data_IF_115796958396
#
_entry.id   IF_115796958396
#
_cell.length_a   1.000
_cell.length_b   1.000
_cell.length_c   1.000
_cell.angle_alpha   90.00
_cell.angle_beta   90.00
_cell.angle_gamma   90.00
#
_symmetry.space_group_name_H-M   'P 1'
#
loop_
_entity.id
_entity.type
_entity.pdbx_description
1 polymer ?
#
# COMPACT_ATOMS: atom_id res chain seq x y z
N UNK A 1 34.52 -6.96 31.28
CA UNK A 1 34.78 -6.55 29.68
C UNK A 1 34.27 -8.09 28.62
N UNK A 2 34.14 -8.88 29.42
CA UNK A 2 33.69 -10.59 28.54
C UNK A 2 32.48 -10.53 28.79
N UNK A 3 31.86 -10.03 29.81
CA UNK A 3 30.11 -10.55 29.94
C UNK A 3 29.44 -9.79 28.40
N UNK A 4 29.98 -7.86 28.26
CA UNK A 4 29.14 -7.59 27.71
C UNK A 4 29.51 -8.38 25.99
N UNK A 5 30.88 -8.14 25.38
CA UNK A 5 31.28 -8.67 24.49
C UNK A 5 30.18 -10.11 24.06
N UNK A 6 29.77 -11.19 25.24
CA UNK A 6 29.13 -12.22 24.97
C UNK A 6 27.56 -11.92 24.46
N UNK A 7 26.91 -10.79 25.49
CA UNK A 7 25.52 -10.12 24.86
C UNK A 7 25.50 -9.84 24.04
N UNK A 8 26.62 -9.17 23.63
CA UNK A 8 26.60 -8.35 22.25
C UNK A 8 26.39 -9.57 20.57
N UNK A 9 27.56 -10.67 21.25
CA UNK A 9 27.59 -11.69 20.36
C UNK A 9 26.29 -12.53 20.35
N UNK A 10 25.45 -12.55 21.39
CA UNK A 10 24.62 -13.46 20.96
C UNK A 10 23.33 -13.05 20.56
N UNK A 11 23.36 -11.50 20.64
CA UNK A 11 22.31 -10.51 19.97
C UNK A 11 22.50 -10.17 18.28
N UNK A 12 23.79 -10.30 17.85
CA UNK A 12 24.40 -10.29 16.94
C UNK A 12 24.18 -11.72 16.34
N UNK A 13 23.55 -12.67 16.62
CA UNK A 13 23.39 -13.98 15.95
C UNK A 13 21.86 -13.96 16.00
N UNK A 14 21.25 -13.76 17.14
CA UNK A 14 19.39 -13.33 16.72
C UNK A 14 19.13 -12.71 15.90
N UNK A 15 20.03 -11.48 15.30
CA UNK A 15 19.87 -10.52 14.76
C UNK A 15 20.36 -11.56 13.06
N UNK A 16 20.86 -11.96 13.18
CA UNK A 16 21.64 -12.35 11.88
C UNK A 16 20.71 -13.88 11.42
N UNK A 17 20.25 -14.49 12.06
CA UNK A 17 19.38 -15.43 11.82
C UNK A 17 18.37 -14.78 11.38
N UNK A 18 17.47 -14.01 12.10
CA UNK A 18 16.28 -13.04 11.42
C UNK A 18 16.85 -12.77 9.88
N UNK A 19 17.75 -12.25 10.23
CA UNK A 19 18.02 -11.73 8.50
C UNK A 19 18.23 -12.87 7.09
N UNK A 20 18.85 -13.75 7.55
CA UNK A 20 18.78 -15.13 7.38
C UNK A 20 17.90 -16.90 7.13
N UNK A 21 16.16 -15.87 7.93
CA UNK A 21 15.81 -17.05 8.17
C UNK A 21 15.06 -17.45 6.90
N UNK A 22 15.28 -17.39 5.91
CA UNK A 22 14.74 -17.46 4.66
C UNK A 22 16.05 -18.82 4.12
N UNK A 23 17.13 -18.48 4.43
CA UNK A 23 18.38 -19.64 4.04
C UNK A 23 18.96 -20.42 5.51
N UNK A 24 18.38 -20.48 6.58
CA UNK A 24 18.71 -21.42 7.43
C UNK A 24 17.17 -22.67 7.53
N UNK A 25 18.14 -23.79 7.94
CA UNK A 25 17.60 -25.36 7.93
C UNK A 25 15.89 -24.39 8.17
N UNK A 26 15.05 -24.84 7.25
CA UNK A 26 13.63 -24.35 7.63
C UNK A 26 13.35 -23.69 6.64
N UNK A 27 14.06 -22.69 6.60
CA UNK A 27 13.67 -20.98 5.80
C UNK A 27 13.09 -21.99 4.70
N UNK A 28 12.62 -20.66 3.54
CA UNK A 28 12.20 -21.07 2.32
C UNK A 28 13.01 -21.46 0.88
N UNK A 29 13.78 -21.01 1.30
CA UNK A 29 15.15 -21.54 0.40
C UNK A 29 16.26 -22.59 0.57
N UNK A 30 15.92 -23.25 2.41
CA UNK A 30 16.74 -24.19 2.23
C UNK A 30 16.81 -25.34 1.89
N UNK A 31 16.03 -25.96 1.16
CA UNK A 31 15.58 -26.92 0.50
C UNK A 31 15.66 -26.43 -1.64
N UNK A 32 16.38 -25.59 -1.56
CA UNK A 32 16.44 -24.88 -2.30
C UNK A 32 18.24 -25.25 -3.17
N UNK A 33 18.21 -26.75 -3.30
CA UNK A 33 18.98 -27.14 -4.43
C UNK A 33 19.67 -26.27 -5.45
N UNK A 34 20.32 -25.23 -5.33
CA UNK A 34 20.98 -24.04 -5.95
C UNK A 34 21.51 -24.81 -7.11
N UNK A 35 20.64 -25.25 -8.22
CA UNK A 35 21.19 -25.85 -9.45
C UNK A 35 21.54 -25.21 -9.88
N UNK A 36 23.57 -25.93 -10.41
CA UNK A 36 24.43 -25.50 -11.09
C UNK A 36 23.99 -23.81 -12.33
N UNK A 37 22.84 -24.15 -12.63
CA UNK A 37 22.57 -23.32 -13.76
C UNK A 37 22.33 -22.07 -13.06
N UNK A 38 21.46 -22.10 -11.46
CA UNK A 38 21.28 -20.76 -10.60
C UNK A 38 22.27 -20.24 -10.15
N UNK A 39 23.30 -20.96 -10.18
CA UNK A 39 24.40 -20.36 -9.87
C UNK A 39 24.91 -20.12 -10.37
N UNK A 40 25.40 -20.38 -11.51
CA UNK A 40 26.14 -19.74 -12.68
C UNK A 40 25.38 -18.18 -12.98
N UNK A 41 24.33 -18.18 -13.05
CA UNK A 41 23.19 -16.89 -12.84
C UNK A 41 23.72 -15.99 -11.78
N UNK A 42 23.93 -16.58 -10.88
CA UNK A 42 24.03 -16.06 -9.58
C UNK A 42 25.49 -15.46 -9.29
N UNK A 43 26.16 -16.35 -10.13
CA UNK A 43 28.31 -16.05 -10.04
C UNK A 43 28.41 -14.59 -10.67
N UNK A 44 27.70 -14.05 -11.64
CA UNK A 44 27.97 -12.31 -12.01
C UNK A 44 27.09 -11.52 -10.39
N UNK A 45 26.27 -11.80 -9.78
CA UNK A 45 25.85 -10.88 -8.90
C UNK A 45 26.35 -10.64 -7.84
N UNK A 46 26.50 -9.13 -7.69
CA UNK A 46 27.93 -9.09 -7.06
C UNK A 46 27.51 -9.00 -5.68
N UNK A 47 28.88 -9.52 -4.89
CA UNK A 47 28.35 -9.49 -3.00
C UNK A 47 28.60 -8.73 -2.04
N UNK A 48 28.30 -7.65 -2.66
CA UNK A 48 28.24 -6.27 -1.85
C UNK A 48 27.01 -5.73 -1.50
N UNK A 49 26.41 -5.30 -0.46
CA UNK A 49 25.58 -4.51 -0.23
C UNK A 49 25.27 -3.19 -0.70
N UNK A 50 26.28 -2.56 -0.93
CA UNK A 50 26.98 -1.02 -1.12
C UNK A 50 26.79 -0.75 -2.76
N UNK A 51 25.86 -1.61 -3.81
CA UNK A 51 26.15 -1.72 -5.14
C UNK A 51 24.71 -0.59 -5.50
N UNK A 52 23.67 -1.19 -4.38
CA UNK A 52 22.27 -0.45 -4.18
C UNK A 52 23.07 1.13 -4.22
N UNK A 53 23.72 1.66 -3.16
CA UNK A 53 24.35 3.19 -3.16
C UNK A 53 25.56 3.61 -3.95
N UNK A 54 25.72 2.76 -5.05
CA UNK A 54 27.04 2.94 -5.76
C UNK A 54 26.11 3.34 -6.77
N UNK A 55 25.28 2.38 -7.28
CA UNK A 55 24.23 2.54 -8.27
C UNK A 55 23.32 3.69 -8.14
N UNK A 56 23.01 4.12 -7.04
CA UNK A 56 22.12 5.24 -6.77
C UNK A 56 22.53 6.58 -7.12
N UNK A 57 24.01 6.76 -6.31
CA UNK A 57 24.80 7.74 -6.52
C UNK A 57 25.56 7.57 -7.76
N UNK A 58 25.51 7.05 -8.71
CA UNK A 58 26.25 7.43 -10.01
C UNK A 58 24.78 7.65 -10.96
N UNK A 59 23.87 7.65 -10.60
CA UNK A 59 22.36 8.07 -10.80
C UNK A 59 22.29 9.34 -10.78
N UNK A 60 21.97 9.76 -9.18
CA UNK A 60 22.23 11.10 -8.71
C UNK A 60 23.60 11.99 -8.98
N UNK A 61 24.58 11.74 -9.40
CA UNK A 61 25.63 12.16 -9.63
C UNK A 61 25.18 12.47 -11.22
N UNK A 62 24.45 11.68 -12.29
CA UNK A 62 24.23 11.93 -13.24
C UNK A 62 23.29 12.57 -13.72
N UNK A 63 22.41 12.77 -13.06
CA UNK A 63 21.08 13.33 -12.93
C UNK A 63 21.24 14.88 -12.85
N UNK A 64 22.37 15.39 -12.18
CA UNK A 64 22.89 16.30 -11.31
C UNK A 64 23.82 17.70 -12.49
N UNK A 65 24.47 16.26 -13.44
CA UNK A 65 25.51 16.67 -14.31
C UNK A 65 24.99 17.20 -15.56
N UNK A 66 23.72 15.95 -16.16
CA UNK A 66 23.22 15.72 -17.44
C UNK A 66 21.80 16.46 -17.40
N UNK A 67 21.43 17.14 -16.20
CA UNK A 67 20.24 17.53 -16.45
C UNK A 67 19.33 17.56 -17.76
N UNK A 68 19.53 17.91 -18.70
CA UNK A 68 18.99 17.61 -19.26
C UNK A 68 19.18 16.25 -20.54
N UNK A 69 19.93 15.29 -20.33
CA UNK A 69 19.61 14.26 -20.62
C UNK A 69 18.03 13.29 -21.05
N UNK A 70 18.05 12.83 -21.44
CA UNK A 70 16.85 12.12 -21.73
C UNK A 70 16.93 10.76 -20.67
N UNK A 71 15.79 9.90 -20.41
CA UNK A 71 16.16 8.88 -19.45
C UNK A 71 16.76 7.74 -20.08
N UNK A 72 16.34 7.59 -21.68
CA UNK A 72 17.24 6.69 -22.54
C UNK A 72 18.79 6.99 -22.39
N UNK A 73 19.02 8.04 -22.76
CA UNK A 73 20.69 8.10 -22.33
C UNK A 73 21.67 7.78 -21.18
N UNK A 74 20.61 8.23 -20.09
CA UNK A 74 21.22 8.02 -18.86
C UNK A 74 21.20 6.40 -18.78
N UNK A 75 20.22 5.59 -19.18
CA UNK A 75 19.97 4.25 -18.69
C UNK A 75 21.43 3.29 -19.86
N UNK A 76 21.39 4.28 -21.24
CA UNK A 76 22.23 3.38 -21.76
C UNK A 76 23.66 3.90 -21.52
N UNK A 77 23.82 4.83 -20.64
CA UNK A 77 25.14 5.53 -20.04
C UNK A 77 25.81 4.34 -19.14
N UNK A 78 24.53 4.27 -18.15
CA UNK A 78 24.94 2.99 -16.81
C UNK A 78 24.92 1.86 -17.56
N UNK A 79 24.67 1.01 -18.77
CA UNK A 79 24.46 0.22 -18.97
C UNK A 79 26.19 -0.20 -19.39
N UNK A 80 26.33 0.92 -20.68
CA UNK A 80 28.13 0.82 -20.93
C UNK A 80 28.72 0.85 -19.76
N UNK A 81 28.67 1.66 -18.51
CA UNK A 81 29.70 1.62 -17.41
C UNK A 81 30.08 0.32 -16.43
N UNK A 82 28.63 -0.26 -16.17
CA UNK A 82 28.72 -1.70 -15.74
C UNK A 82 28.63 -2.38 -15.80
N UNK A 83 28.26 -2.74 -17.40
CA UNK A 83 29.15 -3.74 -18.53
C UNK A 83 30.22 -3.97 -18.83
N UNK A 84 31.20 -2.92 -18.05
CA UNK A 84 32.61 -2.31 -18.97
C UNK A 84 32.50 -2.42 -20.36
N UNK A 85 32.00 -2.05 -21.09
CA UNK A 85 31.81 -2.51 -23.12
C UNK A 85 32.49 -1.62 -23.11
N UNK A 86 33.20 -0.15 -22.64
CA UNK A 86 34.62 0.62 -23.17
C UNK A 86 35.60 -0.48 -22.61
N UNK A 87 36.04 -1.19 -22.14
CA UNK A 87 36.97 -2.07 -21.61
C UNK A 87 36.79 -3.94 -22.65
N UNK A 88 35.80 -3.75 -22.54
CA UNK A 88 35.74 -4.91 -23.92
C UNK A 88 36.16 -4.46 -25.06
N UNK A 89 35.24 -3.09 -25.70
CA UNK A 89 36.06 -2.76 -27.13
C UNK A 89 37.00 -2.38 -27.30
N UNK A 90 38.03 -1.86 -26.21
CA UNK A 90 39.28 -1.49 -26.10
C UNK A 90 39.77 -2.53 -25.93
N UNK A 91 40.02 -3.82 -26.06
CA UNK A 91 40.58 -5.10 -26.30
C UNK A 91 40.51 -5.75 -27.45
N UNK A 92 39.67 -5.18 -28.51
CA UNK A 92 39.38 -6.00 -29.91
C UNK A 92 40.34 -4.73 -30.62
N UNK A 93 40.66 -5.45 -32.16
CA UNK A 93 41.63 -4.62 -33.08
C UNK A 93 40.49 -3.07 -33.62
N UNK A 94 41.15 -2.35 -34.08
CA UNK A 94 40.72 -1.08 -34.73
C UNK A 94 39.94 -1.47 -35.65
N UNK A 95 40.08 -2.43 -36.54
CA UNK A 95 38.63 -2.95 -37.72
C UNK A 95 37.77 -3.82 -37.24
N UNK A 96 37.79 -4.67 -35.83
CA UNK A 96 36.32 -5.19 -35.33
C UNK A 96 35.72 -4.25 -34.24
N UNK A 97 36.72 -3.24 -33.71
CA UNK A 97 35.78 -1.96 -33.14
C UNK A 97 35.09 -1.28 -33.97
N UNK A 98 35.81 -1.21 -35.16
CA UNK A 98 34.51 -0.15 -36.43
C UNK A 98 33.55 -1.27 -36.78
N UNK A 99 33.31 -2.57 -37.15
CA UNK A 99 32.53 -3.37 -36.98
C UNK A 99 31.32 -3.26 -35.67
N UNK A 100 31.75 -3.11 -34.78
CA UNK A 100 30.93 -3.64 -33.60
C UNK A 100 30.31 -2.15 -33.41
N UNK A 101 30.79 -1.53 -33.81
CA UNK A 101 30.30 0.08 -33.47
C UNK A 101 29.02 0.71 -34.57
N UNK A 102 29.63 0.02 -35.74
CA UNK A 102 28.74 -0.04 -36.78
C UNK A 102 27.32 -0.81 -37.27
N UNK A 103 27.48 -1.78 -36.78
CA UNK A 103 26.31 -2.80 -35.80
C UNK A 103 25.31 -2.28 -35.10
N UNK A 104 25.72 -1.53 -33.97
CA UNK A 104 25.42 -0.45 -32.91
C UNK A 104 24.79 0.15 -33.82
N UNK A 105 25.00 1.01 -34.69
CA UNK A 105 24.53 2.04 -35.46
C UNK A 105 23.14 1.79 -36.09
N UNK A 106 23.49 0.39 -36.86
CA UNK A 106 22.38 -0.39 -37.16
C UNK A 106 21.07 -0.73 -36.79
N UNK A 107 21.28 -1.19 -35.48
CA UNK A 107 20.38 -1.53 -34.24
C UNK A 107 19.90 -0.48 -33.40
N UNK A 108 20.33 0.97 -33.20
CA UNK A 108 19.73 2.11 -32.34
C UNK A 108 18.80 2.13 -32.88
N UNK A 109 17.79 2.22 -34.19
CA UNK A 109 16.57 2.71 -34.21
C UNK A 109 15.48 2.13 -33.70
N UNK A 110 15.87 0.44 -33.40
CA UNK A 110 14.69 -0.58 -33.40
C UNK A 110 15.00 -0.37 -32.03
N UNK A 111 16.03 -0.21 -31.30
CA UNK A 111 16.72 -0.22 -29.61
C UNK A 111 15.42 1.13 -29.39
N UNK A 112 15.73 1.90 -29.83
CA UNK A 112 14.85 2.88 -29.46
C UNK A 112 13.47 3.24 -29.10
N UNK A 113 12.92 2.68 -30.47
CA UNK A 113 11.40 2.52 -30.60
C UNK A 113 10.81 1.43 -29.67
N UNK A 114 11.96 0.70 -29.31
CA UNK A 114 11.26 -0.58 -28.61
C UNK A 114 11.28 0.35 -26.76
N UNK A 115 12.32 0.69 -26.64
CA UNK A 115 12.43 1.75 -25.55
C UNK A 115 10.82 2.61 -25.65
N UNK A 116 10.88 3.16 -26.35
CA UNK A 116 9.85 4.27 -26.58
C UNK A 116 8.34 3.43 -26.41
N UNK A 117 8.13 2.14 -26.75
CA UNK A 117 7.05 1.26 -26.84
C UNK A 117 6.83 0.83 -25.02
N UNK A 118 7.82 0.66 -24.58
CA UNK A 118 8.10 0.45 -23.45
C UNK A 118 7.58 1.37 -22.41
N UNK A 119 8.26 2.49 -22.71
CA UNK A 119 7.80 3.50 -21.62
C UNK A 119 6.50 4.08 -21.66
N UNK A 120 5.99 3.88 -23.56
CA UNK A 120 4.18 4.16 -22.97
C UNK A 120 3.33 3.25 -22.46
N UNK A 121 3.70 1.67 -22.14
CA UNK A 121 3.14 1.03 -21.95
C UNK A 121 2.68 0.84 -20.13
N UNK A 122 4.39 1.58 -19.85
CA UNK A 122 4.65 1.92 -18.60
C UNK A 122 3.84 3.19 -17.92
N UNK A 123 3.84 4.29 -18.57
CA UNK A 123 3.19 5.70 -18.78
C UNK A 123 1.86 4.99 -18.82
N UNK A 124 0.97 4.58 -19.88
CA UNK A 124 -0.75 3.98 -19.71
C UNK A 124 -1.24 3.06 -18.16
N UNK A 125 -0.34 2.17 -18.15
CA UNK A 125 -0.12 1.38 -16.91
C UNK A 125 -0.59 2.79 -15.81
N UNK A 126 0.71 3.30 -15.35
CA UNK A 126 0.05 4.20 -14.50
C UNK A 126 -0.70 5.32 -14.75
N UNK A 127 -1.30 5.77 -16.12
CA UNK A 127 -2.38 6.39 -16.41
C UNK A 127 -3.52 5.74 -15.63
N UNK A 128 -3.86 4.61 -15.99
CA UNK A 128 -4.74 3.65 -15.86
C UNK A 128 -5.21 3.30 -14.13
N UNK A 129 -4.19 3.30 -13.32
CA UNK A 129 -4.19 3.22 -12.49
C UNK A 129 -4.71 4.78 -11.23
N UNK A 130 -4.23 5.01 -11.79
CA UNK A 130 -4.64 6.85 -11.37
C UNK A 130 -5.91 7.21 -11.51
N UNK A 131 -6.22 6.61 -12.66
CA UNK A 131 -7.80 6.92 -12.99
C UNK A 131 -8.80 6.24 -12.19
N UNK A 132 -8.21 4.55 -12.07
CA UNK A 132 -8.77 3.74 -11.22
C UNK A 132 -9.23 4.25 -9.70
N UNK A 133 -7.93 4.68 -9.06
CA UNK A 133 -7.73 5.27 -7.40
C UNK A 133 -8.46 6.28 -8.39
N UNK A 134 -8.60 7.04 -8.81
CA UNK A 134 -9.77 8.35 -8.77
C UNK A 134 -10.93 7.93 -8.30
N UNK A 135 -11.71 6.95 -9.44
CA UNK A 135 -12.62 6.73 -9.54
C UNK A 135 -13.22 5.55 -8.30
N UNK A 136 -12.09 5.13 -7.56
CA UNK A 136 -12.35 4.22 -6.75
C UNK A 136 -12.82 5.70 -5.15
N UNK A 137 -12.26 6.70 -5.44
CA UNK A 137 -12.65 7.87 -4.25
C UNK A 137 -13.48 8.20 -4.45
N UNK A 138 -14.19 8.12 -5.67
CA UNK A 138 -15.52 8.80 -6.06
C UNK A 138 -16.35 8.14 -5.41
N UNK A 139 -16.76 6.85 -6.01
CA UNK A 139 -17.64 6.15 -5.42
C UNK A 139 -17.77 5.46 -4.20
N UNK A 140 -16.72 5.89 -3.28
CA UNK A 140 -17.02 5.42 -2.07
C UNK A 140 -17.13 6.85 -1.35
N UNK A 141 -17.13 8.02 -2.09
CA UNK A 141 -17.69 9.65 -1.48
C UNK A 141 -18.73 9.16 -2.00
N UNK A 142 -19.44 8.59 -2.93
CA UNK A 142 -21.02 8.75 -3.08
C UNK A 142 -21.42 7.51 -2.29
N UNK A 143 -21.34 6.43 -1.86
CA UNK A 143 -21.51 5.93 -1.44
C UNK A 143 -21.93 5.68 0.08
N UNK A 144 -20.61 6.69 0.86
CA UNK A 144 -20.88 7.21 2.01
C UNK A 144 -21.85 8.41 1.89
N UNK A 145 -21.80 9.35 1.20
CA UNK A 145 -23.26 10.59 1.13
C UNK A 145 -24.51 9.54 0.92
N UNK A 146 -24.74 8.42 -0.21
CA UNK A 146 -26.30 7.85 0.19
C UNK A 146 -26.21 7.13 1.19
N UNK A 147 -24.83 6.41 2.01
CA UNK A 147 -25.26 6.31 3.11
C UNK A 147 -25.81 6.87 4.29
N UNK A 148 -25.30 8.58 4.36
CA UNK A 148 -25.80 9.16 5.37
C UNK A 148 -27.24 9.69 5.03
N UNK A 149 -27.40 10.01 3.54
CA UNK A 149 -28.75 10.44 3.39
C UNK A 149 -29.78 9.66 3.74
N UNK A 150 -29.39 8.11 3.54
CA UNK A 150 -30.39 7.15 4.02
C UNK A 150 -30.51 7.41 5.81
N UNK A 151 -29.70 7.58 6.91
CA UNK A 151 -29.77 7.76 8.42
C UNK A 151 -30.55 9.34 8.51
N UNK A 152 -30.54 10.11 7.35
CA UNK A 152 -30.98 11.25 7.71
C UNK A 152 -32.29 11.00 7.57
N UNK A 153 -32.67 10.76 6.23
CA UNK A 153 -34.51 10.41 6.01
C UNK A 153 -34.84 9.46 6.95
N UNK A 154 -34.18 8.07 7.56
CA UNK A 154 -34.92 7.45 8.49
C UNK A 154 -35.11 8.12 9.99
N UNK A 155 -34.28 9.42 10.49
CA UNK A 155 -34.55 10.09 11.70
C UNK A 155 -35.40 10.88 10.97
N UNK A 156 -35.48 11.59 10.07
CA UNK A 156 -36.83 12.53 9.94
C UNK A 156 -37.99 11.75 9.72
N UNK A 157 -38.18 10.99 9.02
CA UNK A 157 -39.04 9.87 9.44
C UNK A 157 -39.62 9.63 10.99
N UNK A 158 -39.00 10.32 11.61
CA UNK A 158 -39.26 10.48 13.34
C UNK A 158 -38.82 11.61 14.31
N UNK A 159 -39.62 12.05 12.96
CA UNK A 159 -39.31 13.91 13.75
C UNK A 159 -38.51 14.67 13.68
N UNK A 160 -37.43 13.77 13.33
CA UNK A 160 -36.14 14.48 13.26
C UNK A 160 -35.16 14.60 14.63
N UNK A 161 -33.66 14.70 14.31
CA UNK A 161 -32.93 14.38 15.37
C UNK A 161 -33.05 15.05 16.78
N UNK A 162 -33.15 14.40 17.32
CA UNK A 162 -32.63 14.60 19.33
C UNK A 162 -31.62 15.13 19.85
N UNK A 163 -32.03 16.66 20.22
CA UNK A 163 -30.82 17.60 20.04
C UNK A 163 -30.39 17.62 21.65
N UNK A 164 -31.55 17.34 22.45
CA UNK A 164 -31.89 17.50 23.98
C UNK A 164 -31.87 16.41 24.46
N UNK A 165 -31.80 15.95 26.02
CA UNK A 165 -31.93 14.88 26.97
C UNK A 165 -33.70 14.57 27.09
N UNK A 166 -34.04 16.05 27.20
CA UNK A 166 -35.28 15.78 27.00
C UNK A 166 -36.23 15.14 25.92
N UNK A 167 -35.90 15.78 24.74
CA UNK A 167 -36.23 14.87 23.45
C UNK A 167 -36.30 13.54 23.14
N UNK A 168 -35.13 12.79 23.90
CA UNK A 168 -34.89 11.26 23.96
C UNK A 168 -36.07 10.77 24.55
N UNK A 169 -36.44 11.58 25.52
CA UNK A 169 -37.49 11.14 26.94
C UNK A 169 -38.50 11.09 26.33
N UNK A 170 -39.47 12.13 24.83
CA UNK A 170 -40.31 12.23 24.28
C UNK A 170 -40.41 11.72 23.09
N UNK A 171 -39.40 11.29 22.40
CA UNK A 171 -39.29 10.02 21.52
C UNK A 171 -39.55 8.40 22.31
N UNK A 172 -39.03 8.38 23.35
CA UNK A 172 -38.98 7.11 23.61
C UNK A 172 -40.56 6.98 24.48
N UNK A 173 -41.33 7.57 24.71
CA UNK A 173 -42.51 8.25 25.08
C UNK A 173 -43.42 8.01 23.62
N UNK A 174 -43.19 8.74 22.64
CA UNK A 174 -43.70 8.33 21.12
C UNK A 174 -43.82 6.91 20.90
N UNK A 175 -42.58 6.29 21.22
CA UNK A 175 -42.37 5.10 20.90
C UNK A 175 -42.89 3.56 21.78
N UNK A 176 -43.91 4.26 23.14
CA UNK A 176 -44.08 3.26 24.03
C UNK A 176 -45.54 2.93 22.93
N UNK A 177 -45.50 1.10 23.19
CA UNK A 177 -46.98 1.05 22.57
C UNK A 177 -46.64 0.31 21.26
N UNK A 178 -45.88 0.52 20.41
CA UNK A 178 -44.83 0.08 19.16
C UNK A 178 -44.57 -0.95 19.35
N UNK A 179 -44.13 -1.85 18.00
CA UNK A 179 -43.59 -3.32 18.10
C UNK A 179 -41.93 -3.09 18.67
N UNK A 180 -41.78 -4.06 19.03
CA UNK A 180 -40.33 -4.06 19.85
C UNK A 180 -39.12 -3.89 18.83
N UNK A 181 -39.23 -4.05 17.56
CA UNK A 181 -37.83 -4.22 16.63
C UNK A 181 -38.23 -2.71 15.99
N UNK A 182 -39.54 -1.81 16.41
CA UNK A 182 -39.66 -0.77 15.43
C UNK A 182 -39.05 0.06 16.82
N UNK A 183 -38.82 0.22 17.53
CA UNK A 183 -38.38 0.80 18.55
C UNK A 183 -36.67 0.88 18.61
N UNK A 184 -36.09 -0.68 18.69
CA UNK A 184 -35.05 -0.60 18.27
C UNK A 184 -34.35 -0.20 16.91
N UNK A 185 -35.32 -0.18 16.20
CA UNK A 185 -34.02 0.46 14.80
C UNK A 185 -34.60 1.79 15.11
N UNK A 186 -35.62 2.34 15.54
CA UNK A 186 -35.70 4.29 16.08
C UNK A 186 -34.33 4.61 17.08
N UNK A 187 -34.18 3.31 17.84
CA UNK A 187 -33.03 3.93 18.58
C UNK A 187 -31.63 3.90 18.39
N UNK A 188 -31.52 2.75 17.65
CA UNK A 188 -30.46 2.67 16.06
C UNK A 188 -29.85 3.54 15.67
N UNK A 189 -31.08 4.16 14.58
CA UNK A 189 -30.72 4.67 13.98
C UNK A 189 -30.80 6.85 14.04
N UNK A 190 -30.95 6.86 15.39
CA UNK A 190 -30.64 7.87 16.09
C UNK A 190 -29.38 8.36 16.99
N UNK A 191 -28.75 7.03 17.24
CA UNK A 191 -27.18 6.64 17.78
C UNK A 191 -26.45 6.60 16.24
N UNK A 192 -26.78 6.17 15.64
CA UNK A 192 -26.13 6.28 14.03
C UNK A 192 -26.26 7.96 13.63
N UNK A 193 -27.17 8.11 13.74
CA UNK A 193 -27.38 10.04 13.58
C UNK A 193 -25.81 10.64 14.49
N UNK A 194 -26.08 10.50 15.58
CA UNK A 194 -25.67 11.65 16.50
C UNK A 194 -23.83 11.05 16.31
N UNK A 195 -23.80 9.62 15.89
CA UNK A 195 -22.28 9.37 15.88
C UNK A 195 -21.54 9.78 14.52
N UNK A 196 -22.19 9.62 13.42
CA UNK A 196 -21.91 9.48 11.95
C UNK A 196 -22.11 11.03 11.14
N UNK A 197 -23.57 11.49 11.58
CA UNK A 197 -23.62 12.65 10.94
C UNK A 197 -23.36 13.83 11.56
N UNK A 198 -23.98 13.80 13.29
CA UNK A 198 -23.47 14.79 14.00
C UNK A 198 -21.92 15.15 14.49
N UNK A 199 -21.61 14.25 14.35
CA UNK A 199 -20.45 13.53 14.86
C UNK A 199 -19.65 14.40 16.08
N UNK A 200 -21.02 14.11 17.14
CA UNK A 200 -20.85 14.12 18.63
C UNK A 200 -20.19 13.09 19.32
N UNK A 201 -19.48 13.52 20.21
CA UNK A 201 -18.66 12.38 21.46
C UNK A 201 -19.99 12.51 22.05
N UNK A 202 -20.55 11.33 22.17
CA UNK A 202 -22.08 10.96 22.89
C UNK A 202 -21.48 10.71 24.12
N UNK A 203 -22.06 12.02 25.18
CA UNK A 203 -21.61 12.03 26.55
C UNK A 203 -22.19 10.86 27.04
N UNK A 204 -21.59 10.04 28.26
CA UNK A 204 -21.97 8.89 28.56
C UNK A 204 -23.39 8.31 29.15
N UNK A 205 -23.75 9.62 29.55
CA UNK A 205 -24.94 9.45 30.39
C UNK A 205 -25.88 9.26 29.52
N UNK A 206 -26.00 9.55 28.00
CA UNK A 206 -27.39 9.81 27.52
C UNK A 206 -27.03 8.33 26.55
N UNK A 207 -26.00 7.83 26.40
CA UNK A 207 -25.96 6.50 25.65
C UNK A 207 -26.17 5.28 26.36
N UNK A 208 -25.87 5.29 27.77
CA UNK A 208 -26.00 4.41 28.73
C UNK A 208 -27.59 4.38 28.94
N UNK A 209 -28.35 5.36 28.85
CA UNK A 209 -30.26 5.45 29.08
C UNK A 209 -30.34 4.85 27.94
N UNK A 210 -29.93 5.15 26.46
CA UNK A 210 -30.17 4.16 25.47
C UNK A 210 -30.11 3.13 25.23
N UNK A 211 -28.75 2.58 26.04
CA UNK A 211 -27.98 1.41 25.67
C UNK A 211 -28.88 0.23 26.74
N UNK A 212 -29.14 1.10 28.13
CA UNK A 212 -30.24 -0.06 29.43
C UNK A 212 -31.34 -0.23 28.49
N UNK A 213 -31.84 0.66 27.99
CA UNK A 213 -33.45 0.79 27.31
C UNK A 213 -33.25 -0.45 26.37
N UNK A 214 -31.99 -0.82 25.32
CA UNK A 214 -31.78 -1.23 24.07
C UNK A 214 -31.59 -2.98 25.21
N UNK A 215 -30.62 -2.95 26.51
CA UNK A 215 -30.42 -3.80 27.12
C UNK A 215 -31.54 -4.87 28.06
N UNK A 216 -32.39 -3.81 28.10
CA UNK A 216 -34.17 -4.09 29.07
C UNK A 216 -35.02 -4.66 27.87
N UNK A 217 -34.81 -4.38 26.83
CA UNK A 217 -35.39 -4.82 25.71
C UNK A 217 -35.51 -6.25 25.21
N UNK A 218 -33.81 -6.44 25.07
CA UNK A 218 -32.95 -7.91 24.56
C UNK A 218 -33.72 -8.84 25.83
N UNK A 219 -33.35 -8.57 27.05
CA UNK A 219 -34.27 -9.24 28.37
C UNK A 219 -35.09 -9.62 28.36
N UNK A 220 -36.09 -8.64 28.30
CA UNK A 220 -37.85 -9.22 28.03
C UNK A 220 -38.35 -10.04 26.33
N UNK A 221 -37.20 -9.99 25.72
CA UNK A 221 -37.42 -11.09 24.14
C UNK A 221 -36.91 -12.22 24.73
N UNK A 222 -36.03 -12.81 25.24
CA UNK A 222 -35.43 -13.99 26.09
C UNK A 222 -36.42 -14.58 27.17
N UNK A 223 -37.12 -13.31 27.86
CA UNK A 223 -37.89 -14.11 28.85
C UNK A 223 -39.52 -14.65 27.97
N UNK A 224 -39.67 -14.31 26.85
CA UNK A 224 -40.97 -14.65 26.05
C UNK A 224 -41.07 -15.75 25.20
N UNK A 225 -40.31 -16.42 25.10
CA UNK A 225 -39.52 -17.28 24.53
C UNK A 225 -39.43 -18.93 25.86
#
# INVERSE_FOLDING_TARGET
MTDTIKALASEAIVVTERQLCDFVKGGKYDSMNVNDVVREEIRHCPLNNLIGESSFGDFDYDLSKRRHASLHNRSAVHVIKRNKTMKFLNKKSVAQQGRILSLARKFRQKYRQHNRDLEEKASSEIKRRFVFNQDKKIQKRLAEISKNANIIEAVQKQDGPCRSSQEVDDLLERLRGKSQKFITEAIKNEIRYQKVIAKKKLKFGTLEFMVQTLKNSFDSDIASN
#
